data_IF_153151909436
#
_entry.id   IF_153151909436
#
_cell.length_a   1.000
_cell.length_b   1.000
_cell.length_c   1.000
_cell.angle_alpha   90.00
_cell.angle_beta   90.00
_cell.angle_gamma   90.00
#
_symmetry.space_group_name_H-M   'P 1'
#
loop_
_entity.id
_entity.type
_entity.pdbx_description
1 polymer ?
#
# COMPACT_ATOMS: atom_id res chain seq x y z
N UNK A 1 37.49 -45.97 -5.81
CA UNK A 1 36.10 -44.93 -5.33
C UNK A 1 34.93 -44.03 -5.91
N UNK A 2 34.05 -44.45 -6.64
CA UNK A 2 32.99 -43.95 -7.88
C UNK A 2 32.35 -43.22 -6.79
N UNK A 3 32.03 -41.82 -7.41
CA UNK A 3 30.85 -41.13 -6.68
C UNK A 3 29.72 -41.07 -7.23
N UNK A 4 28.48 -41.86 -7.40
CA UNK A 4 27.37 -41.67 -7.69
C UNK A 4 26.59 -40.29 -7.43
N UNK A 5 27.25 -39.69 -8.40
CA UNK A 5 26.30 -38.81 -8.30
C UNK A 5 24.03 -38.74 -8.64
N UNK A 6 23.91 -38.70 -7.56
CA UNK A 6 22.51 -39.30 -7.35
C UNK A 6 21.74 -37.82 -7.74
N UNK A 7 21.50 -37.57 -8.84
CA UNK A 7 20.61 -36.82 -9.80
C UNK A 7 19.03 -37.10 -9.29
N UNK A 8 18.86 -36.34 -7.90
CA UNK A 8 17.15 -36.06 -7.61
C UNK A 8 16.78 -35.06 -8.85
N UNK A 9 15.36 -36.02 -9.19
CA UNK A 9 14.98 -35.00 -10.19
C UNK A 9 14.14 -33.75 -8.77
N UNK A 10 14.72 -32.76 -9.55
CA UNK A 10 13.87 -31.75 -8.40
C UNK A 10 12.25 -31.66 -9.68
N UNK A 11 11.42 -32.22 -9.41
CA UNK A 11 10.32 -32.23 -9.56
C UNK A 11 9.39 -30.63 -9.57
N UNK A 12 9.77 -29.56 -10.51
CA UNK A 12 9.14 -28.32 -10.39
C UNK A 12 7.67 -28.34 -10.37
N UNK A 13 7.21 -28.14 -8.96
CA UNK A 13 5.80 -28.75 -8.88
C UNK A 13 5.23 -27.72 -10.00
N UNK A 14 5.03 -27.91 -10.98
CA UNK A 14 4.40 -27.18 -12.03
C UNK A 14 2.98 -27.04 -11.59
N UNK A 15 2.52 -26.03 -11.12
CA UNK A 15 0.72 -25.53 -10.79
C UNK A 15 -0.30 -26.50 -11.56
N UNK A 16 -0.78 -27.47 -11.21
CA UNK A 16 -1.71 -28.03 -12.38
C UNK A 16 -3.23 -27.31 -12.49
N UNK A 17 -3.24 -26.10 -13.05
CA UNK A 17 -4.09 -25.16 -13.26
C UNK A 17 -4.55 -25.32 -14.62
N UNK A 18 -5.52 -25.42 -15.05
CA UNK A 18 -5.96 -25.24 -16.62
C UNK A 18 -5.32 -23.65 -16.76
N UNK A 19 -5.52 -23.92 -18.31
CA UNK A 19 -5.01 -22.14 -18.91
C UNK A 19 -5.61 -21.59 -18.61
N UNK A 20 -5.60 -20.09 -17.87
CA UNK A 20 -7.20 -19.11 -17.56
C UNK A 20 -7.19 -17.99 -18.51
N UNK A 21 -8.35 -17.59 -18.86
CA UNK A 21 -8.33 -16.23 -19.52
C UNK A 21 -8.30 -15.42 -19.07
N UNK A 22 -8.05 -14.06 -19.53
CA UNK A 22 -8.19 -12.90 -19.04
C UNK A 22 -8.87 -12.71 -17.97
N UNK A 23 -10.15 -13.06 -18.20
CA UNK A 23 -11.46 -12.61 -17.28
C UNK A 23 -11.63 -13.50 -15.87
N UNK A 24 -10.22 -14.45 -15.74
CA UNK A 24 -10.07 -14.95 -14.52
C UNK A 24 -9.24 -14.25 -13.66
N UNK A 25 -8.30 -13.16 -14.16
CA UNK A 25 -7.16 -12.92 -13.64
C UNK A 25 -7.36 -12.32 -11.74
N UNK A 26 -7.03 -12.35 -10.95
CA UNK A 26 -7.41 -12.10 -9.67
C UNK A 26 -6.17 -11.14 -8.75
N UNK A 27 -6.06 -10.41 -8.39
CA UNK A 27 -5.44 -9.33 -7.58
C UNK A 27 -5.33 -10.18 -6.01
N UNK A 28 -4.27 -10.22 -5.28
CA UNK A 28 -3.79 -11.23 -4.00
C UNK A 28 -3.95 -10.15 -3.11
N UNK A 29 -3.35 -10.71 -1.79
CA UNK A 29 -3.03 -9.81 -1.27
C UNK A 29 -1.50 -9.53 -0.75
N UNK A 30 -0.52 -10.33 -1.23
CA UNK A 30 0.43 -9.44 -1.91
C UNK A 30 0.72 -9.12 -3.01
N UNK A 31 -0.17 -8.51 -3.41
CA UNK A 31 -0.55 -7.28 -4.61
C UNK A 31 0.15 -7.82 -5.90
N UNK A 32 0.59 -9.06 -6.16
CA UNK A 32 0.29 -9.92 -7.12
C UNK A 32 -0.62 -10.39 -7.68
N UNK A 33 -0.61 -10.02 -9.32
CA UNK A 33 -2.04 -10.43 -10.27
C UNK A 33 -1.44 -11.68 -10.48
N UNK A 34 -2.63 -12.97 -9.89
CA UNK A 34 -2.48 -14.24 -10.49
C UNK A 34 -3.36 -14.50 -11.82
N UNK A 35 -3.28 -15.56 -12.60
CA UNK A 35 -3.48 -15.52 -13.82
C UNK A 35 -5.11 -16.11 -13.40
N UNK A 36 -5.55 -16.81 -12.57
CA UNK A 36 -6.64 -17.43 -11.65
C UNK A 36 -6.74 -17.35 -10.25
N UNK A 37 -7.28 -17.94 -9.38
CA UNK A 37 -7.82 -18.80 -8.21
C UNK A 37 -6.81 -19.40 -8.01
N UNK A 38 -6.84 -20.61 -9.39
CA UNK A 38 -6.14 -21.64 -8.85
C UNK A 38 -4.47 -21.64 -8.95
N UNK A 39 -4.49 -20.39 -9.90
CA UNK A 39 -2.85 -20.03 -9.87
C UNK A 39 -2.14 -19.63 -8.59
N UNK A 40 -3.36 -18.36 -7.58
CA UNK A 40 -3.41 -17.78 -6.83
C UNK A 40 -2.90 -19.20 -5.54
N UNK A 41 -3.84 -20.27 -5.21
CA UNK A 41 -3.75 -21.27 -4.56
C UNK A 41 -2.69 -21.77 -4.91
N UNK A 42 -1.81 -22.15 -5.78
CA UNK A 42 -0.80 -22.84 -5.78
C UNK A 42 0.08 -22.54 -6.13
N UNK A 43 0.64 -20.99 -6.09
CA UNK A 43 1.94 -20.28 -6.26
C UNK A 43 2.24 -19.37 -5.21
N UNK A 44 1.40 -19.18 -4.66
CA UNK A 44 1.09 -18.12 -3.73
C UNK A 44 2.16 -18.32 -2.33
N UNK A 45 2.72 -17.28 -1.84
CA UNK A 45 2.90 -17.76 -0.12
C UNK A 45 1.99 -18.01 0.86
N UNK A 46 2.05 -18.77 1.74
CA UNK A 46 1.41 -18.98 2.96
C UNK A 46 1.02 -17.70 3.38
N UNK A 47 -0.54 -17.58 3.54
CA UNK A 47 -1.50 -16.30 3.85
C UNK A 47 -1.81 -15.68 2.90
N UNK A 48 -1.16 -15.67 1.74
CA UNK A 48 -1.57 -14.53 0.55
C UNK A 48 -3.16 -15.44 -0.03
N UNK A 49 -4.22 -14.30 0.09
CA UNK A 49 -5.58 -14.41 -0.40
C UNK A 49 -5.87 -13.65 -1.22
N UNK A 50 -6.92 -13.74 -2.29
CA UNK A 50 -7.53 -12.92 -3.08
C UNK A 50 -8.13 -11.68 -2.48
N UNK A 51 -8.13 -10.88 -3.12
CA UNK A 51 -8.31 -9.11 -2.38
C UNK A 51 -9.41 -9.22 -3.45
N UNK A 52 -9.19 -9.18 -4.89
CA UNK A 52 -10.16 -9.12 -5.47
C UNK A 52 -10.42 -9.25 -7.10
N UNK A 53 -11.04 -9.79 -7.75
CA UNK A 53 -11.34 -10.46 -9.20
C UNK A 53 -10.57 -8.86 -10.58
N UNK A 54 -10.35 -9.72 -11.03
CA UNK A 54 -9.07 -8.63 -12.08
C UNK A 54 -8.06 -8.83 -11.60
N UNK A 55 -7.09 -7.44 -12.50
CA UNK A 55 -5.39 -6.97 -12.38
C UNK A 55 -5.56 -6.06 -11.18
N UNK A 56 -4.64 -6.39 -10.40
CA UNK A 56 -3.92 -5.44 -9.65
C UNK A 56 -3.94 -3.95 -10.18
N UNK A 57 -4.07 -2.62 -9.44
CA UNK A 57 -4.22 -1.55 -9.98
C UNK A 57 -2.96 -1.48 -10.36
N UNK A 58 -1.91 -0.31 -10.81
CA UNK A 58 -1.08 0.56 -10.83
C UNK A 58 -0.57 0.86 -9.40
N UNK A 59 -1.26 1.66 -8.47
CA UNK A 59 -0.75 1.56 -7.27
C UNK A 59 -0.78 -0.08 -6.27
N UNK A 60 -1.48 -0.73 -5.90
CA UNK A 60 -1.62 -1.58 -5.73
C UNK A 60 -0.03 -2.37 -5.75
N UNK A 61 0.25 -2.49 -7.35
CA UNK A 61 1.46 -2.95 -7.50
C UNK A 61 2.83 -1.95 -6.99
N UNK A 62 2.37 -0.90 -7.31
CA UNK A 62 3.39 -0.19 -6.49
C UNK A 62 3.33 0.34 -4.75
N UNK A 63 2.66 -0.29 -4.26
CA UNK A 63 2.70 -0.53 -2.66
C UNK A 63 3.05 -2.17 -2.23
N UNK A 64 2.92 -2.80 -2.98
CA UNK A 64 3.76 -4.77 -3.12
C UNK A 64 4.91 -4.43 -2.43
N UNK A 65 5.99 -4.00 -2.96
CA UNK A 65 6.95 -3.93 -2.34
C UNK A 65 7.70 -3.55 -0.78
N UNK A 66 6.88 -2.39 -0.43
CA UNK A 66 6.50 -2.26 0.72
C UNK A 66 5.49 -3.20 2.00
N UNK A 67 5.11 -4.33 0.89
CA UNK A 67 4.16 -4.65 2.06
C UNK A 67 4.37 -6.22 2.11
N UNK A 68 5.01 -6.39 1.19
CA UNK A 68 5.76 -7.86 1.20
C UNK A 68 6.17 -8.00 2.91
N UNK A 69 7.20 -7.28 3.14
CA UNK A 69 7.68 -7.37 4.16
C UNK A 69 6.52 -7.16 5.87
N UNK A 70 4.99 -6.50 5.50
CA UNK A 70 4.31 -6.68 6.59
C UNK A 70 3.53 -7.98 6.14
N UNK A 71 3.42 -8.79 5.71
CA UNK A 71 3.02 -10.45 5.89
C UNK A 71 3.47 -11.59 6.61
N UNK A 72 4.80 -11.14 7.17
CA UNK A 72 5.47 -11.72 7.77
C UNK A 72 5.23 -11.46 9.01
N UNK A 73 4.59 -10.47 9.52
CA UNK A 73 4.18 -9.95 10.77
C UNK A 73 2.95 -9.32 11.11
N UNK A 74 2.10 -10.78 11.40
CA UNK A 74 0.72 -10.74 11.12
C UNK A 74 -0.12 -9.55 12.37
N UNK A 75 -1.54 -9.84 11.84
CA UNK A 75 -2.31 -9.26 12.60
C UNK A 75 -2.95 -7.85 13.41
N UNK A 76 -3.76 -7.63 12.94
CA UNK A 76 -5.02 -6.49 13.03
C UNK A 76 -4.67 -4.95 13.78
N UNK A 77 -5.79 -4.40 13.37
CA UNK A 77 -7.10 -4.15 13.10
C UNK A 77 -8.30 -2.70 12.40
N UNK A 78 -8.89 -3.17 12.95
CA UNK A 78 -10.37 -2.53 11.74
C UNK A 78 -10.27 -1.29 12.47
N UNK A 79 -10.85 -0.41 11.22
CA UNK A 79 -11.11 1.04 11.22
C UNK A 79 -12.60 1.21 10.36
N UNK A 80 -13.28 1.84 10.93
CA UNK A 80 -14.97 2.66 9.88
C UNK A 80 -14.87 3.90 9.85
N UNK A 81 -15.12 4.23 8.63
CA UNK A 81 -15.29 5.56 8.00
C UNK A 81 -16.25 5.41 6.60
N UNK A 82 -16.80 5.93 6.38
CA UNK A 82 -18.02 7.09 6.41
C UNK A 82 -17.63 7.84 4.72
N UNK A 83 -18.96 7.99 4.06
CA UNK A 83 -19.18 8.23 2.80
C UNK A 83 -19.29 9.61 2.60
N UNK A 84 -18.47 10.03 2.25
CA UNK A 84 -18.72 11.65 1.56
C UNK A 84 -20.03 12.09 0.04
N UNK A 85 -21.10 12.21 0.30
CA UNK A 85 -21.45 13.16 -0.70
C UNK A 85 -21.00 14.10 -1.34
N UNK A 86 -20.55 13.81 -3.10
CA UNK A 86 -20.34 15.25 -3.52
C UNK A 86 -21.12 14.47 -5.04
N UNK A 87 -21.50 15.03 -6.13
CA UNK A 87 -22.28 14.84 -7.16
C UNK A 87 -21.81 14.32 -8.35
N UNK A 88 -19.77 14.05 -8.16
CA UNK A 88 -19.34 13.06 -9.03
C UNK A 88 -19.04 11.68 -8.23
N UNK A 89 -19.17 10.55 -9.67
CA UNK A 89 -19.09 9.39 -9.05
C UNK A 89 -17.84 8.92 -8.73
N UNK A 90 -17.27 7.96 -7.59
CA UNK A 90 -16.20 7.39 -7.31
C UNK A 90 -15.14 7.17 -8.73
N UNK A 91 -15.99 6.60 -9.94
CA UNK A 91 -15.55 6.05 -11.06
C UNK A 91 -14.80 6.90 -12.34
N UNK A 92 -15.26 8.73 -11.85
CA UNK A 92 -14.83 9.74 -12.54
C UNK A 92 -13.69 9.67 -12.48
N UNK A 93 -13.64 9.99 -11.09
CA UNK A 93 -12.28 10.24 -10.03
C UNK A 93 -11.24 9.26 -10.45
N UNK A 94 -11.56 7.69 -10.58
CA UNK A 94 -10.56 7.06 -10.71
C UNK A 94 -9.90 6.69 -12.11
N UNK A 95 -10.81 7.33 -12.98
CA UNK A 95 -11.07 7.19 -14.65
C UNK A 95 -10.08 8.53 -14.47
N UNK A 96 -10.36 9.87 -14.04
CA UNK A 96 -9.07 10.27 -13.97
C UNK A 96 -7.30 10.28 -13.61
N UNK A 97 -7.47 9.46 -12.79
CA UNK A 97 -6.45 9.07 -11.88
C UNK A 97 -5.67 7.96 -12.62
N UNK A 98 -6.74 7.18 -13.65
CA UNK A 98 -5.83 6.51 -14.46
C UNK A 98 -5.27 7.43 -15.44
N UNK A 99 -6.02 8.07 -15.80
CA UNK A 99 -5.25 9.05 -17.10
C UNK A 99 -4.03 9.48 -16.63
N UNK A 100 -4.28 9.77 -15.39
CA UNK A 100 -2.74 10.78 -14.79
C UNK A 100 -1.56 9.51 -14.99
N UNK A 101 -2.15 8.68 -14.07
CA UNK A 101 -1.06 7.75 -14.33
C UNK A 101 -0.08 7.12 -15.28
N UNK A 102 -0.92 7.14 -16.55
CA UNK A 102 -0.78 6.69 -17.87
C UNK A 102 -0.09 7.80 -18.54
N UNK A 103 -0.08 9.04 -18.49
CA UNK A 103 0.00 10.15 -19.01
C UNK A 103 1.52 10.36 -18.49
N UNK A 104 1.42 10.26 -17.07
CA UNK A 104 3.17 10.24 -16.35
C UNK A 104 3.56 8.97 -16.53
N UNK A 105 3.80 8.37 -17.20
CA UNK A 105 3.90 6.99 -17.08
C UNK A 105 4.70 6.29 -15.43
N UNK A 106 3.94 6.42 -14.53
CA UNK A 106 3.61 6.30 -13.15
C UNK A 106 4.31 4.60 -12.81
N UNK A 107 3.69 4.00 -13.62
CA UNK A 107 4.11 2.17 -13.42
C UNK A 107 6.02 2.11 -14.31
N UNK A 108 6.49 2.89 -15.07
CA UNK A 108 7.45 2.83 -15.51
C UNK A 108 8.53 3.86 -15.45
N UNK A 109 7.99 5.23 -14.49
CA UNK A 109 8.65 6.21 -14.19
C UNK A 109 10.62 5.35 -13.80
N UNK A 110 11.51 6.44 -14.61
CA UNK A 110 12.29 5.76 -14.20
C UNK A 110 13.42 6.62 -13.44
N UNK A 111 13.52 6.40 -12.12
CA UNK A 111 14.15 6.61 -11.39
C UNK A 111 15.22 7.40 -11.08
N UNK A 112 15.84 8.10 -11.66
CA UNK A 112 17.36 7.89 -12.06
C UNK A 112 18.12 8.39 -10.78
N UNK A 113 17.84 8.44 -9.70
CA UNK A 113 18.92 9.07 -8.24
C UNK A 113 18.76 7.30 -7.84
N UNK A 114 17.77 6.70 -8.14
CA UNK A 114 17.64 5.36 -7.55
C UNK A 114 18.90 4.21 -7.41
N UNK A 115 19.33 4.16 -8.46
CA UNK A 115 20.16 3.65 -8.98
C UNK A 115 19.50 1.96 -9.03
N UNK A 116 20.15 0.87 -8.13
CA UNK A 116 19.77 -0.19 -7.93
C UNK A 116 18.32 -0.39 -6.91
N UNK A 117 18.54 0.44 -6.06
CA UNK A 117 17.85 0.08 -4.52
C UNK A 117 16.35 0.81 -5.04
N UNK A 118 15.47 -0.85 -4.69
CA UNK A 118 14.10 -1.05 -4.79
C UNK A 118 13.09 -0.09 -3.66
N UNK A 119 13.67 0.41 -2.82
CA UNK A 119 12.49 0.85 -1.72
C UNK A 119 12.94 2.34 -2.53
N UNK A 120 14.05 3.27 -3.01
CA UNK A 120 13.74 3.92 -3.57
C UNK A 120 13.17 4.41 -4.83
N UNK A 121 13.33 3.45 -5.26
CA UNK A 121 12.25 3.06 -6.98
C UNK A 121 10.85 2.92 -6.48
N UNK A 122 10.51 2.61 -5.70
CA UNK A 122 9.19 2.18 -4.94
C UNK A 122 8.66 3.58 -4.20
N UNK A 123 9.33 4.35 -3.48
CA UNK A 123 9.33 5.64 -3.10
C UNK A 123 8.79 6.53 -4.45
N UNK A 124 9.66 6.18 -5.06
CA UNK A 124 9.99 7.54 -6.49
C UNK A 124 8.24 7.05 -7.08
N UNK A 125 8.39 5.74 -7.60
CA UNK A 125 7.19 5.05 -7.71
C UNK A 125 6.04 6.04 -7.36
N UNK A 126 5.57 6.16 -6.10
CA UNK A 126 5.00 6.50 -5.24
C UNK A 126 4.39 7.67 -5.02
N UNK A 127 5.35 8.82 -5.44
CA UNK A 127 5.67 10.05 -5.31
C UNK A 127 4.97 10.27 -6.67
N UNK A 128 5.04 9.60 -8.12
CA UNK A 128 4.26 10.13 -8.92
C UNK A 128 2.81 9.74 -8.92
N UNK A 129 2.60 8.09 -8.57
CA UNK A 129 0.90 8.05 -8.08
C UNK A 129 0.20 9.21 -7.25
N UNK A 130 1.06 9.85 -5.98
CA UNK A 130 0.16 10.44 -4.99
C UNK A 130 -0.17 11.88 -5.70
N UNK A 131 1.14 12.06 -6.17
CA UNK A 131 1.43 13.24 -7.42
C UNK A 131 -0.40 13.60 -8.63
N UNK A 132 -0.25 12.42 -8.49
CA UNK A 132 -2.36 12.42 -9.52
C UNK A 132 -3.25 13.08 -8.53
N UNK A 133 -2.68 12.39 -7.48
CA UNK A 133 -3.91 13.10 -6.58
C UNK A 133 -3.75 13.98 -5.88
N UNK A 134 -2.82 15.17 -6.40
CA UNK A 134 -2.44 16.46 -5.57
C UNK A 134 -1.26 16.09 -4.42
N UNK A 135 -1.56 15.25 -3.69
CA UNK A 135 -0.66 14.63 -2.50
C UNK A 135 0.60 14.97 -2.65
N UNK A 136 1.18 15.84 -1.71
CA UNK A 136 2.89 15.78 -1.77
C UNK A 136 3.39 14.45 -1.63
N UNK A 137 4.64 14.63 -2.35
CA UNK A 137 6.19 13.53 -2.00
C UNK A 137 6.36 14.04 -1.36
N UNK A 138 7.82 13.03 -0.81
CA UNK A 138 8.70 13.48 -0.30
C UNK A 138 10.07 12.92 -0.43
N UNK A 139 11.20 12.99 -0.46
CA UNK A 139 12.81 12.91 -0.89
C UNK A 139 12.54 11.55 -0.70
N UNK A 140 13.02 10.90 -2.12
CA UNK A 140 13.16 9.58 -2.08
C UNK A 140 14.34 8.99 -1.07
N UNK A 141 15.03 9.18 -0.63
CA UNK A 141 15.54 8.98 0.93
C UNK A 141 14.96 8.54 1.79
N UNK A 142 13.66 8.69 2.01
CA UNK A 142 12.89 8.42 3.35
C UNK A 142 12.09 7.53 2.92
N UNK A 143 12.86 6.47 2.12
CA UNK A 143 12.02 5.53 1.70
C UNK A 143 11.13 4.13 3.23
N UNK A 144 11.88 4.27 3.73
CA UNK A 144 12.09 3.71 5.21
C UNK A 144 11.14 3.91 5.92
N UNK A 145 10.80 5.20 6.02
CA UNK A 145 9.65 5.65 6.97
C UNK A 145 8.60 6.18 5.72
N UNK A 146 8.41 5.65 5.01
CA UNK A 146 7.19 5.70 4.26
C UNK A 146 6.37 3.92 5.05
N UNK A 147 7.29 2.92 5.05
CA UNK A 147 7.59 1.98 5.32
C UNK A 147 7.12 1.69 6.48
N UNK A 148 7.60 2.30 7.35
CA UNK A 148 7.27 2.09 9.08
C UNK A 148 5.76 2.69 8.75
N UNK A 149 5.64 4.16 8.19
CA UNK A 149 4.16 4.55 8.04
C UNK A 149 3.35 3.91 7.72
N UNK A 150 3.47 3.22 6.58
CA UNK A 150 2.55 2.39 6.15
C UNK A 150 1.97 0.80 7.02
N UNK A 151 2.82 0.52 7.74
CA UNK A 151 2.78 -0.49 8.60
C UNK A 151 2.22 0.16 9.89
N UNK A 152 2.48 1.08 10.61
CA UNK A 152 1.87 1.32 11.71
C UNK A 152 0.58 1.72 11.61
N UNK A 153 0.14 2.40 10.37
CA UNK A 153 -0.88 2.81 10.10
C UNK A 153 -1.75 1.71 9.34
N UNK A 154 -1.57 0.88 9.52
CA UNK A 154 -1.94 -0.20 8.51
C UNK A 154 -2.60 0.02 7.26
N UNK A 155 -2.05 0.68 6.50
CA UNK A 155 -2.94 1.15 5.47
C UNK A 155 -3.64 -0.52 4.35
N UNK A 156 -2.69 -0.86 4.11
CA UNK A 156 -2.88 -2.05 3.52
C UNK A 156 -4.37 -2.98 3.99
N UNK A 157 -4.00 -3.59 5.41
CA UNK A 157 -5.25 -4.21 6.13
C UNK A 157 -6.45 -4.02 6.05
N UNK A 158 -6.58 -2.27 6.40
CA UNK A 158 -7.30 -1.33 6.30
C UNK A 158 -8.51 -1.15 5.01
N UNK A 159 -7.68 -1.43 4.06
CA UNK A 159 -7.96 -1.32 2.53
C UNK A 159 -8.46 -2.60 2.30
N UNK A 160 -7.75 -4.34 2.18
CA UNK A 160 -8.19 -5.03 2.35
C UNK A 160 -9.55 -5.31 3.25
N UNK A 161 -9.50 -5.36 4.33
CA UNK A 161 -11.36 -5.13 5.17
C UNK A 161 -11.84 -4.71 4.75
N UNK A 162 -12.08 -3.53 4.11
CA UNK A 162 -12.92 -2.49 3.55
C UNK A 162 -13.13 -3.48 1.95
N UNK A 163 -12.77 -3.87 1.13
CA UNK A 163 -12.81 -4.14 0.16
C UNK A 163 -13.49 -5.51 0.19
N UNK A 164 -13.13 -6.62 1.47
CA UNK A 164 -13.64 -7.71 1.16
C UNK A 164 -15.28 -7.32 2.19
N UNK A 165 -15.74 -6.53 2.75
CA UNK A 165 -16.92 -5.65 3.17
C UNK A 165 -17.51 -5.33 1.90
N UNK A 166 -17.07 -4.90 0.99
CA UNK A 166 -18.09 -4.31 -0.12
C UNK A 166 -18.62 -5.02 -0.82
N UNK A 167 -19.89 -4.60 -1.45
CA UNK A 167 -20.71 -5.59 -2.33
C UNK A 167 -20.79 -4.95 -3.46
N UNK A 168 -20.66 -3.13 -4.06
CA UNK A 168 -20.67 -2.48 -5.14
C UNK A 168 -19.44 -1.86 -5.46
N UNK A 169 -19.17 -1.60 -6.25
CA UNK A 169 -17.86 -1.35 -7.28
C UNK A 169 -17.63 0.36 -6.85
N UNK A 170 -18.50 0.95 -6.31
CA UNK A 170 -18.67 2.55 -5.77
C UNK A 170 -18.06 1.97 -4.35
N UNK A 171 -18.32 1.13 -3.52
CA UNK A 171 -17.57 0.82 -2.32
C UNK A 171 -16.45 0.87 -2.11
N UNK A 172 -16.33 -0.26 -3.25
CA UNK A 172 -14.44 -0.82 -3.74
C UNK A 172 -13.43 0.53 -4.11
N UNK A 173 -14.08 1.29 -4.88
CA UNK A 173 -13.70 2.34 -4.97
C UNK A 173 -13.24 3.97 -3.88
N UNK A 174 -14.43 3.54 -3.06
CA UNK A 174 -14.47 4.08 -1.51
C UNK A 174 -13.14 3.86 -0.94
N UNK A 175 -12.61 2.30 -0.95
CA UNK A 175 -11.78 1.97 -0.44
C UNK A 175 -10.43 2.27 -1.11
N UNK A 176 -10.46 2.16 -2.16
CA UNK A 176 -8.86 2.25 -3.11
C UNK A 176 -8.79 3.63 -2.93
N UNK A 177 -9.72 4.60 -2.70
CA UNK A 177 -9.52 5.92 -2.78
C UNK A 177 -8.63 6.47 -0.94
N UNK A 178 -9.51 5.88 -0.18
CA UNK A 178 -8.63 5.63 1.55
C UNK A 178 -7.45 5.12 1.55
N UNK A 179 -7.25 4.03 0.66
CA UNK A 179 -6.09 3.59 0.54
C UNK A 179 -4.86 4.54 0.01
N UNK A 180 -5.33 4.79 -1.07
CA UNK A 180 -4.17 5.93 -1.88
C UNK A 180 -4.39 6.88 -0.73
N UNK A 181 -5.19 7.56 -0.46
CA UNK A 181 -5.08 8.89 1.03
C UNK A 181 -3.92 8.32 2.31
N UNK A 182 -4.16 7.02 2.71
CA UNK A 182 -3.41 6.67 3.17
C UNK A 182 -1.87 6.53 3.22
N UNK A 183 -1.68 6.10 1.76
CA UNK A 183 -0.33 6.00 1.07
C UNK A 183 0.34 7.39 0.97
N UNK A 184 -0.26 8.50 0.71
CA UNK A 184 -0.02 9.56 0.24
C UNK A 184 0.28 10.40 1.42
N UNK A 185 -0.45 10.22 2.18
CA UNK A 185 -0.37 11.11 3.45
C UNK A 185 1.13 10.57 4.46
N UNK A 186 1.39 9.03 4.31
CA UNK A 186 2.34 8.69 4.78
C UNK A 186 3.78 8.86 3.60
N UNK A 187 3.85 9.13 2.01
CA UNK A 187 4.60 9.15 1.42
C UNK A 187 4.72 10.59 1.15
N UNK A 188 3.91 11.95 2.20
CA UNK A 188 4.41 12.99 2.15
C UNK A 188 5.45 13.44 3.19
N UNK A 189 5.23 12.02 4.51
CA UNK A 189 5.13 12.85 5.94
C UNK A 189 7.28 13.21 6.17
N UNK A 190 7.33 14.32 6.38
CA UNK A 190 8.91 14.55 7.03
C UNK A 190 9.41 13.90 8.02
N UNK A 191 9.61 12.82 8.05
CA UNK A 191 9.67 12.11 9.40
C UNK A 191 8.20 12.10 10.23
N UNK A 192 7.61 11.05 11.03
CA UNK A 192 6.86 10.99 11.63
C UNK A 192 7.19 11.78 12.68
N UNK A 193 6.36 13.39 12.84
CA UNK A 193 6.11 14.48 14.19
C UNK A 193 5.97 13.00 15.18
N UNK A 194 6.53 12.69 16.66
CA UNK A 194 5.87 12.25 17.33
C UNK A 194 4.40 12.87 17.53
N UNK A 195 3.67 11.76 17.62
CA UNK A 195 2.14 12.18 18.35
C UNK A 195 2.98 12.38 19.62
N UNK A 196 2.56 14.18 19.65
CA UNK A 196 3.01 14.71 21.12
C UNK A 196 1.96 14.12 22.15
N UNK A 197 1.61 13.12 22.72
CA UNK A 197 1.19 12.96 23.77
C UNK A 197 0.76 14.31 24.17
N UNK A 198 -0.64 14.45 24.40
CA UNK A 198 -1.19 15.93 24.91
C UNK A 198 -0.88 16.35 26.40
N UNK A 199 0.43 16.70 26.84
CA UNK A 199 1.02 16.89 27.69
C UNK A 199 1.62 17.87 27.46
N UNK A 200 1.46 19.01 26.95
CA UNK A 200 2.17 20.29 26.46
C UNK A 200 1.35 21.56 26.14
N UNK A 201 0.57 22.00 27.33
CA UNK A 201 -0.59 23.19 27.56
C UNK A 201 -1.00 22.63 29.17
N UNK A 202 0.36 22.63 29.86
CA UNK A 202 0.20 23.27 31.83
C UNK A 202 1.35 23.61 32.28
N UNK A 203 2.22 24.07 31.88
CA UNK A 203 3.85 24.43 32.71
C UNK A 203 3.92 25.86 31.99
N UNK A 204 3.16 27.27 31.57
CA UNK A 204 3.41 28.35 31.15
C UNK A 204 2.48 29.00 31.93
N UNK A 205 1.11 28.45 32.70
CA UNK A 205 0.64 29.31 33.55
C UNK A 205 0.95 29.45 35.01
N UNK A 206 2.15 28.49 35.42
CA UNK A 206 2.35 28.46 37.03
C UNK A 206 3.45 29.76 37.04
N UNK A 207 4.29 29.64 35.92
CA UNK A 207 5.14 30.91 35.76
C UNK A 207 4.99 32.09 36.18
N UNK A 208 3.40 32.59 36.20
CA UNK A 208 3.08 34.17 36.09
C UNK A 208 2.45 34.36 37.73
N UNK A 209 1.86 33.05 38.33
CA UNK A 209 1.50 33.22 39.73
C UNK A 209 2.70 33.27 40.88
N UNK A 210 3.64 33.36 40.67
CA UNK A 210 4.80 33.17 41.60
C UNK A 210 5.41 34.78 41.72
N UNK A 211 5.15 35.83 40.61
CA UNK A 211 5.84 37.85 40.53
C UNK A 211 4.48 38.10 41.13
N UNK A 212 3.58 37.80 41.37
CA UNK A 212 2.31 38.63 42.10
C UNK A 212 2.04 38.34 43.48
N UNK A 213 3.08 37.88 44.04
CA UNK A 213 2.66 37.47 45.85
C UNK A 213 3.98 38.01 46.38
N UNK A 214 4.57 38.63 45.51
CA UNK A 214 5.42 39.55 46.91
C UNK A 214 5.35 41.02 46.63
N UNK A 215 4.66 41.30 47.47
CA UNK A 215 4.89 42.33 48.13
C UNK A 215 4.14 43.19 49.30
#
# INVERSE_FOLDING_TARGET
>A
MWIVLVLLPVALAACPCPPAPASSKVCASDFQTYASRCHLACDAAPGVSAVHPGECSPLERAVSPFLYASLLAGSLRSARGSARGSTRTAAEDYEKLQQCYSKNACDTVTCSACRSDVSCHTKCQLNCYCGCDNAPGSSVDKADLVTTCLLHRACASVHASCWDACSTDDCRLSCFFDNLKCSCECNAAPALRPVALGLGVALAALARAFTAARW
#
